data_IF_392218578438
#
_entry.id   IF_392218578438
#
_cell.length_a   1.000
_cell.length_b   1.000
_cell.length_c   1.000
_cell.angle_alpha   90.00
_cell.angle_beta   90.00
_cell.angle_gamma   90.00
#
_symmetry.space_group_name_H-M   'P 1'
#
loop_
_entity.id
_entity.type
_entity.pdbx_description
1 polymer ?
#
# COMPACT_ATOMS: atom_id res chain seq x y z
N UNK A 1 -8.93 -3.76 -18.52
CA UNK A 1 -7.85 -2.45 -18.09
C UNK A 1 -6.54 -2.76 -18.25
N UNK A 2 -5.26 -2.07 -18.78
CA UNK A 2 -4.23 -2.56 -18.83
C UNK A 2 -3.49 -2.82 -16.99
N UNK A 3 -2.87 -3.90 -17.20
CA UNK A 3 -2.15 -4.52 -16.14
C UNK A 3 -1.24 -3.00 -15.38
N UNK A 4 -1.15 -2.69 -13.99
CA UNK A 4 -0.72 -1.21 -13.49
C UNK A 4 0.23 -2.33 -12.01
N UNK A 5 0.98 -2.14 -11.53
CA UNK A 5 1.70 -1.87 -10.30
C UNK A 5 1.90 -0.68 -9.74
N UNK A 6 0.58 -0.79 -8.44
CA UNK A 6 0.30 -0.22 -7.26
C UNK A 6 0.65 -0.29 -6.28
N UNK A 7 1.30 0.92 -5.60
CA UNK A 7 1.90 0.95 -4.04
C UNK A 7 0.35 1.07 -3.09
N UNK A 8 0.11 0.58 -2.39
CA UNK A 8 -1.13 0.87 -1.06
C UNK A 8 -0.36 0.89 0.42
N UNK A 9 -0.31 2.25 0.77
CA UNK A 9 -0.10 2.51 1.69
C UNK A 9 -1.70 2.10 3.34
N UNK A 10 -1.39 1.58 4.20
CA UNK A 10 -2.60 1.27 5.03
C UNK A 10 -3.48 0.21 4.66
N UNK A 11 -2.61 -0.65 3.66
CA UNK A 11 -3.35 -1.84 2.78
C UNK A 11 -3.78 -2.46 4.20
N UNK A 12 -3.48 -2.82 5.26
CA UNK A 12 -3.78 -3.85 6.16
C UNK A 12 -5.18 -3.49 7.06
N UNK A 13 -5.63 -2.05 6.72
CA UNK A 13 -7.08 -1.35 7.29
C UNK A 13 -8.39 -2.11 6.57
N UNK A 14 -9.47 -1.56 6.98
CA UNK A 14 -10.62 -2.00 6.29
C UNK A 14 -10.68 -1.57 4.93
N UNK A 15 -10.43 -0.68 4.52
CA UNK A 15 -10.10 -0.28 3.33
C UNK A 15 -9.63 -0.77 2.68
N UNK A 16 -8.16 -0.24 2.66
CA UNK A 16 -7.12 -0.82 2.28
C UNK A 16 -6.53 -1.90 1.53
N UNK A 17 -7.19 -3.17 2.76
CA UNK A 17 -7.24 -4.53 2.68
C UNK A 17 -8.42 -4.95 1.24
N UNK A 18 -9.95 -4.32 1.32
CA UNK A 18 -10.58 -4.40 0.02
C UNK A 18 -10.35 -4.02 -0.66
N UNK A 19 -9.36 -2.56 -0.80
CA UNK A 19 -8.77 -2.12 -1.95
C UNK A 19 -7.68 -3.46 -2.90
N UNK A 20 -6.73 -3.57 -1.66
CA UNK A 20 -5.76 -4.93 -2.50
C UNK A 20 -6.17 -6.00 -3.44
N UNK A 21 -7.29 -6.17 -2.63
CA UNK A 21 -8.02 -7.87 -3.12
C UNK A 21 -8.86 -6.98 -4.49
N UNK A 22 -9.37 -5.98 -4.62
CA UNK A 22 -9.72 -5.99 -5.91
C UNK A 22 -8.97 -5.79 -6.83
N UNK A 23 -8.21 -5.08 -6.56
CA UNK A 23 -6.92 -4.75 -8.01
C UNK A 23 -6.08 -5.89 -8.12
N UNK A 24 -6.10 -6.51 -7.23
CA UNK A 24 -5.38 -8.31 -7.16
C UNK A 24 -6.77 -8.82 -8.38
N UNK A 25 -7.82 -8.76 -7.59
CA UNK A 25 -8.17 -9.83 -8.82
C UNK A 25 -8.77 -9.15 -10.07
N UNK A 26 -8.43 -7.51 -10.47
CA UNK A 26 -8.40 -6.84 -11.30
C UNK A 26 -7.50 -7.07 -12.81
N UNK A 27 -6.21 -7.92 -11.75
CA UNK A 27 -5.25 -8.19 -12.52
C UNK A 27 -3.66 -7.46 -12.17
N UNK A 28 -4.01 -6.24 -11.52
CA UNK A 28 -3.03 -5.71 -10.80
C UNK A 28 -2.17 -6.11 -9.79
N UNK A 29 -0.77 -5.71 -9.91
CA UNK A 29 0.21 -5.75 -9.07
C UNK A 29 -0.19 -4.82 -8.04
N UNK A 30 -0.27 -5.48 -6.90
CA UNK A 30 0.23 -4.81 -5.58
C UNK A 30 1.37 -4.58 -4.11
N UNK A 31 1.94 -3.63 -4.27
CA UNK A 31 2.63 -3.34 -3.43
C UNK A 31 2.25 -2.66 -2.26
N UNK A 32 2.50 -3.50 -0.92
CA UNK A 32 2.20 -3.22 0.39
C UNK A 32 2.97 -2.33 0.96
N UNK A 33 2.75 -0.88 1.20
CA UNK A 33 3.65 -0.26 1.78
C UNK A 33 3.22 -0.04 3.51
N UNK A 34 4.36 -1.03 4.06
CA UNK A 34 4.28 -1.88 5.62
C UNK A 34 5.60 -0.59 6.03
N UNK A 35 4.87 -0.55 7.53
CA UNK A 35 5.94 0.38 8.78
C UNK A 35 6.55 -1.12 9.31
N UNK A 36 6.59 -1.77 9.16
CA UNK A 36 7.18 -3.19 10.25
C UNK A 36 8.42 -3.38 8.84
N UNK A 37 9.29 -3.94 9.17
CA UNK A 37 10.04 -4.97 7.94
C UNK A 37 9.34 -5.46 7.50
N UNK A 38 9.62 -5.70 5.99
CA UNK A 38 8.77 -6.21 5.40
C UNK A 38 8.87 -8.00 5.50
N UNK A 39 7.87 -8.61 4.92
CA UNK A 39 8.10 -10.11 5.17
C UNK A 39 7.78 -11.00 3.85
N UNK A 40 7.67 -10.59 2.89
CA UNK A 40 7.45 -10.85 1.56
C UNK A 40 7.51 -9.78 0.61
N UNK A 41 8.10 -10.67 -0.59
CA UNK A 41 8.09 -9.83 -1.72
C UNK A 41 7.44 -8.14 -2.23
N UNK A 42 6.47 -8.76 -1.93
CA UNK A 42 5.33 -7.52 -2.37
C UNK A 42 4.95 -6.52 -1.16
N UNK A 43 6.20 -6.26 -0.32
CA UNK A 43 5.91 -5.65 0.96
C UNK A 43 7.29 -4.49 0.53
N UNK A 44 7.12 -3.49 0.53
CA UNK A 44 7.49 -1.67 0.28
C UNK A 44 7.84 -1.63 1.77
N UNK A 45 8.77 -1.08 2.91
CA UNK A 45 8.98 -0.37 3.85
C UNK A 45 9.20 1.11 3.79
N UNK A 46 8.58 1.54 4.76
CA UNK A 46 8.01 3.08 4.54
C UNK A 46 8.03 3.82 6.00
N UNK A 47 8.21 4.77 6.30
CA UNK A 47 8.60 5.21 7.60
C UNK A 47 7.58 6.84 7.34
N UNK A 48 6.13 7.47 7.65
CA UNK A 48 5.90 8.13 7.79
C UNK A 48 6.32 9.12 8.81
N UNK A 49 6.34 8.94 10.30
CA UNK A 49 7.57 9.78 11.00
C UNK A 49 8.69 10.38 10.72
N UNK A 50 9.32 9.67 9.98
CA UNK A 50 10.57 10.16 9.35
C UNK A 50 10.60 10.49 7.65
N UNK A 51 9.23 10.67 7.27
CA UNK A 51 9.08 11.02 5.35
C UNK A 51 9.64 10.31 4.57
N UNK A 52 10.45 8.88 4.98
CA UNK A 52 10.79 8.08 4.19
C UNK A 52 10.49 6.66 3.77
N UNK A 53 11.05 6.28 2.58
CA UNK A 53 10.51 5.15 1.93
C UNK A 53 11.08 4.49 0.81
N UNK A 54 11.77 3.07 1.32
CA UNK A 54 11.96 2.81 0.09
C UNK A 54 12.30 2.85 -1.16
N UNK A 55 12.71 3.87 -1.81
CA UNK A 55 12.06 3.58 -3.42
C UNK A 55 12.49 3.05 -4.41
N UNK A 56 13.66 2.48 -4.46
CA UNK A 56 13.70 1.09 -4.95
C UNK A 56 12.62 0.16 -5.27
N UNK A 57 12.15 -0.16 -3.72
CA UNK A 57 10.92 -1.01 -4.12
C UNK A 57 9.59 -0.54 -4.36
N UNK A 58 9.49 0.57 -4.94
CA UNK A 58 8.62 1.76 -5.64
C UNK A 58 8.83 1.56 -7.03
N UNK A 59 10.01 1.65 -7.15
CA UNK A 59 10.43 1.41 -9.09
C UNK A 59 9.31 0.93 -9.82
N UNK A 60 8.94 1.54 -10.76
CA UNK A 60 8.06 0.72 -11.87
C UNK A 60 6.38 0.70 -11.23
N UNK A 61 6.09 1.58 -9.78
CA UNK A 61 4.97 1.71 -9.71
C UNK A 61 4.19 3.10 -10.90
N UNK A 62 2.70 2.46 -11.08
CA UNK A 62 2.23 3.61 -12.07
C UNK A 62 1.74 4.47 -11.30
N UNK A 63 1.29 3.98 -9.98
CA UNK A 63 0.33 4.84 -8.98
C UNK A 63 0.67 4.54 -7.40
N UNK A 64 0.19 5.42 -6.72
CA UNK A 64 0.18 5.20 -4.89
C UNK A 64 -0.87 5.39 -4.87
N UNK A 65 -1.59 4.52 -3.87
CA UNK A 65 -2.73 5.18 -3.14
C UNK A 65 -2.43 5.13 -1.32
N UNK A 66 -2.42 6.32 -1.01
CA UNK A 66 -2.22 6.55 0.41
C UNK A 66 -3.58 6.31 1.49
N UNK A 67 -3.80 5.66 2.31
CA UNK A 67 -4.74 5.24 2.89
C UNK A 67 -4.44 4.64 4.58
N UNK A 68 -2.95 5.26 4.50
CA UNK A 68 -2.45 5.34 5.80
C UNK A 68 -3.25 6.34 6.90
N UNK A 69 -3.53 6.09 8.07
CA UNK A 69 -4.50 6.99 8.54
C UNK A 69 -5.38 6.45 10.05
N UNK A 70 -6.07 7.25 10.93
CA UNK A 70 -6.51 6.88 11.79
C UNK A 70 -8.31 6.32 10.70
N UNK A 71 -8.73 5.23 11.39
CA UNK A 71 -10.09 5.40 11.09
C UNK A 71 -11.13 6.27 11.43
N UNK A 72 -11.97 6.51 10.88
CA UNK A 72 -13.06 7.65 10.63
C UNK A 72 -14.00 7.47 12.07
N UNK A 73 -14.17 6.23 12.14
CA UNK A 73 -15.17 5.75 13.62
C UNK A 73 -14.49 5.90 14.99
N UNK A 74 -13.68 6.28 14.96
CA UNK A 74 -12.86 6.62 16.52
C UNK A 74 -13.10 7.76 16.96
N UNK A 75 -13.80 8.45 16.74
CA UNK A 75 -14.02 9.91 17.21
C UNK A 75 -15.16 10.24 17.32
N UNK A 76 -16.27 9.75 18.25
CA UNK A 76 -17.53 9.39 18.28
C UNK A 76 -17.85 9.62 20.29
#
# INVERSE_FOLDING_TARGET
MERSRIAVAGASGLIGGALARSLTADGHEVVRLVRREPRAAGEVRWDPERGSVDAAGLAGCDAVVNLAGAGVGGRR
#
